data_IF_735300518071
#
_entry.id   IF_735300518071
#
_cell.length_a   1.000
_cell.length_b   1.000
_cell.length_c   1.000
_cell.angle_alpha   90.00
_cell.angle_beta   90.00
_cell.angle_gamma   90.00
#
_symmetry.space_group_name_H-M   'P 1'
#
loop_
_entity.id
_entity.type
_entity.pdbx_description
1 polymer ?
#
# COMPACT_ATOMS: atom_id res chain seq x y z
N UNK A 1 -17.79 -37.31 50.06
CA UNK A 1 -18.43 -38.52 49.12
C UNK A 1 -17.95 -38.93 48.34
N UNK A 2 -17.86 -40.36 47.97
CA UNK A 2 -16.70 -40.88 47.24
C UNK A 2 -16.43 -40.56 45.75
N UNK A 3 -15.00 -40.36 45.40
CA UNK A 3 -14.95 -39.78 44.15
C UNK A 3 -15.59 -40.35 42.86
N UNK A 4 -15.83 -41.90 42.99
CA UNK A 4 -17.06 -42.59 42.08
C UNK A 4 -18.40 -42.14 42.13
N UNK A 5 -18.87 -41.42 42.91
CA UNK A 5 -20.23 -40.68 42.94
C UNK A 5 -20.40 -39.49 42.35
N UNK A 6 -19.15 -38.53 42.55
CA UNK A 6 -19.53 -37.42 41.83
C UNK A 6 -18.73 -37.73 40.89
N UNK A 7 -17.95 -38.52 40.14
CA UNK A 7 -17.06 -38.91 38.67
C UNK A 7 -18.65 -39.16 37.98
N UNK A 8 -19.44 -40.13 38.21
CA UNK A 8 -21.30 -39.97 37.69
C UNK A 8 -21.56 -39.09 37.74
N UNK A 9 -22.68 -38.63 38.67
CA UNK A 9 -23.27 -37.21 38.79
C UNK A 9 -22.36 -36.09 37.74
N UNK A 10 -21.26 -35.98 37.53
CA UNK A 10 -20.69 -35.15 36.77
C UNK A 10 -20.40 -35.41 35.18
N UNK A 11 -20.84 -36.72 34.94
CA UNK A 11 -20.24 -37.13 33.86
C UNK A 11 -18.95 -37.21 33.26
N UNK A 12 -17.83 -37.11 34.11
CA UNK A 12 -16.32 -37.19 34.21
C UNK A 12 -15.97 -38.39 34.49
N UNK A 13 -14.84 -38.31 34.12
CA UNK A 13 -13.48 -39.39 34.70
C UNK A 13 -13.39 -39.45 36.18
N UNK A 14 -13.25 -40.68 37.01
CA UNK A 14 -12.65 -40.64 38.31
C UNK A 14 -11.21 -39.70 38.52
N UNK A 15 -10.49 -39.85 37.67
CA UNK A 15 -9.36 -39.31 37.46
C UNK A 15 -9.56 -37.74 37.55
N UNK A 16 -10.41 -37.45 36.66
CA UNK A 16 -10.67 -36.17 36.26
C UNK A 16 -10.89 -35.11 38.00
N UNK A 17 -11.72 -35.68 38.86
CA UNK A 17 -12.15 -35.47 40.25
C UNK A 17 -11.17 -35.81 41.11
N UNK A 18 -10.37 -36.81 41.21
CA UNK A 18 -9.07 -36.67 41.91
C UNK A 18 -8.57 -35.92 41.76
N UNK A 19 -7.86 -35.59 40.59
CA UNK A 19 -7.06 -34.38 39.57
C UNK A 19 -7.33 -33.17 40.52
N UNK A 20 -9.09 -32.87 40.24
CA UNK A 20 -8.95 -31.57 40.76
C UNK A 20 -9.30 -31.47 42.12
N UNK A 21 -9.61 -31.99 43.05
CA UNK A 21 -9.62 -32.70 44.81
C UNK A 21 -8.22 -31.95 44.99
N UNK A 22 -7.19 -32.84 44.23
CA UNK A 22 -5.66 -33.07 44.78
C UNK A 22 -5.13 -31.19 44.56
N UNK A 23 -5.56 -30.54 43.02
CA UNK A 23 -5.59 -29.67 42.99
C UNK A 23 -5.74 -28.82 44.13
N UNK A 24 -7.16 -28.55 44.27
CA UNK A 24 -7.97 -27.81 45.21
C UNK A 24 -7.35 -27.99 46.67
N UNK A 25 -6.85 -29.13 47.33
CA UNK A 25 -6.45 -29.61 48.51
C UNK A 25 -5.17 -28.42 48.60
N UNK A 26 -4.07 -28.58 47.65
CA UNK A 26 -2.70 -27.93 47.32
C UNK A 26 -2.65 -26.20 46.87
N UNK A 27 -4.09 -25.97 46.15
CA UNK A 27 -3.92 -24.36 45.71
C UNK A 27 -5.53 -24.04 46.22
N UNK A 28 -5.98 -24.05 46.85
CA UNK A 28 -7.15 -23.51 47.06
C UNK A 28 -8.46 -23.53 46.05
N UNK A 29 -9.15 -22.50 46.14
CA UNK A 29 -10.08 -21.95 44.98
C UNK A 29 -9.74 -21.00 43.72
N UNK A 30 -8.47 -20.50 44.09
CA UNK A 30 -7.74 -19.82 42.99
C UNK A 30 -7.99 -21.05 41.62
N UNK A 31 -7.68 -22.35 41.90
CA UNK A 31 -7.86 -23.51 40.72
C UNK A 31 -8.44 -23.70 40.33
N UNK A 32 -10.14 -23.37 40.70
CA UNK A 32 -11.31 -23.59 40.31
C UNK A 32 -11.88 -22.72 39.03
N UNK A 33 -11.00 -21.36 39.39
CA UNK A 33 -11.22 -20.39 38.39
C UNK A 33 -10.30 -20.80 36.50
N UNK A 34 -11.21 -20.34 35.86
CA UNK A 34 -11.33 -21.29 34.47
C UNK A 34 -9.74 -19.81 34.05
N UNK A 35 -9.00 -20.48 33.57
CA UNK A 35 -7.48 -20.14 33.01
C UNK A 35 -7.85 -19.83 31.54
N UNK A 36 -7.97 -18.63 31.04
CA UNK A 36 -7.87 -18.28 29.73
C UNK A 36 -6.63 -19.37 29.27
N UNK A 37 -7.20 -20.16 28.27
CA UNK A 37 -6.11 -21.15 27.48
C UNK A 37 -5.29 -20.31 26.57
N UNK A 38 -3.86 -20.25 26.54
CA UNK A 38 -3.00 -19.97 25.77
C UNK A 38 -1.73 -19.30 26.71
N UNK A 39 -1.32 -18.01 25.53
CA UNK A 39 0.12 -17.94 26.11
C UNK A 39 -0.43 -16.68 27.21
N UNK A 40 0.34 -16.50 28.62
CA UNK A 40 0.19 -15.63 29.15
C UNK A 40 0.35 -13.98 28.45
N UNK A 41 -0.54 -13.07 28.47
CA UNK A 41 -0.24 -11.85 27.99
C UNK A 41 0.63 -10.66 28.53
N UNK A 42 1.87 -10.46 27.71
CA UNK A 42 3.44 -9.87 27.66
C UNK A 42 2.88 -8.53 27.64
N UNK A 43 3.28 -7.64 28.97
CA UNK A 43 2.69 -5.96 28.96
C UNK A 43 3.78 -5.55 28.15
N UNK A 44 3.48 -4.77 26.97
CA UNK A 44 4.48 -4.03 26.08
C UNK A 44 5.41 -3.36 26.61
N UNK A 45 6.69 -3.25 26.40
CA UNK A 45 7.87 -2.48 26.72
C UNK A 45 7.41 -1.26 26.92
N UNK A 46 7.71 0.22 27.43
CA UNK A 46 7.61 1.10 26.67
C UNK A 46 8.47 1.46 25.88
N UNK A 47 9.64 1.12 25.87
CA UNK A 47 10.84 1.56 24.60
C UNK A 47 10.21 0.73 23.52
N UNK A 48 9.92 0.01 23.70
CA UNK A 48 9.21 -0.96 22.55
C UNK A 48 8.37 -0.49 21.91
N UNK A 49 7.37 0.51 22.56
CA UNK A 49 6.16 1.29 22.24
C UNK A 49 6.32 2.65 21.32
N UNK A 50 7.54 2.93 22.63
CA UNK A 50 8.11 4.64 21.87
C UNK A 50 8.64 4.07 20.53
N UNK A 51 9.27 3.26 20.35
CA UNK A 51 10.03 2.86 18.79
C UNK A 51 9.13 3.08 17.98
N UNK A 52 8.19 2.04 18.20
CA UNK A 52 6.56 1.94 17.02
C UNK A 52 6.13 3.16 16.72
N UNK A 53 5.86 4.32 18.14
CA UNK A 53 5.27 5.01 18.16
C UNK A 53 5.82 6.40 16.80
N UNK A 54 7.40 6.57 17.33
CA UNK A 54 8.21 7.33 16.47
C UNK A 54 8.25 7.37 15.15
N UNK A 55 8.45 5.83 14.80
CA UNK A 55 8.18 5.51 13.67
C UNK A 55 6.88 5.84 12.87
N UNK A 56 6.00 4.96 13.27
CA UNK A 56 4.58 5.55 13.28
C UNK A 56 3.95 6.89 12.68
N UNK A 57 4.72 7.75 13.77
CA UNK A 57 4.61 9.06 13.44
C UNK A 57 4.58 9.99 11.81
N UNK A 58 6.27 9.24 11.38
CA UNK A 58 6.94 8.93 10.19
C UNK A 58 6.37 8.63 8.76
N UNK A 59 5.62 7.07 9.26
CA UNK A 59 4.96 6.50 8.23
C UNK A 59 4.19 6.31 8.15
N UNK A 60 3.19 6.75 8.93
CA UNK A 60 1.91 6.64 9.24
C UNK A 60 1.22 5.33 8.36
N UNK A 61 1.64 4.45 8.73
CA UNK A 61 1.17 3.23 7.75
C UNK A 61 1.05 1.99 9.02
N UNK A 62 0.52 0.76 8.55
CA UNK A 62 0.11 -0.47 8.99
C UNK A 62 1.29 -1.11 9.77
N UNK A 63 0.56 -2.31 10.58
CA UNK A 63 2.09 -3.24 11.19
C UNK A 63 2.89 -3.42 10.12
N UNK A 64 2.09 -4.22 9.40
CA UNK A 64 3.04 -5.01 8.09
C UNK A 64 4.47 -4.42 7.44
N UNK A 65 3.94 -3.31 7.24
CA UNK A 65 5.08 -2.02 6.71
C UNK A 65 5.93 -1.59 7.75
N UNK A 66 5.53 -1.02 8.77
CA UNK A 66 6.10 -0.78 10.63
C UNK A 66 6.83 -1.82 10.87
N UNK A 67 6.91 -3.00 10.25
CA UNK A 67 7.04 -4.67 11.02
C UNK A 67 8.54 -4.17 9.61
N UNK A 68 8.32 -4.63 8.47
CA UNK A 68 9.58 -4.80 7.76
C UNK A 68 10.20 -3.12 8.12
N UNK A 69 10.03 -1.87 8.10
CA UNK A 69 11.03 -1.07 8.50
C UNK A 69 11.55 -0.89 9.27
N UNK A 70 11.52 -1.17 10.41
CA UNK A 70 12.16 -1.80 11.63
C UNK A 70 13.17 -2.78 11.47
N UNK A 71 12.48 -4.03 11.20
CA UNK A 71 13.41 -4.84 10.46
C UNK A 71 14.86 -4.61 9.62
N UNK A 72 14.43 -3.63 8.89
CA UNK A 72 15.85 -3.54 8.29
C UNK A 72 16.68 -2.42 8.80
N UNK A 73 16.01 -1.38 9.84
CA UNK A 73 16.51 -1.33 10.60
C UNK A 73 17.29 -1.80 11.65
N UNK A 74 17.49 -3.22 11.95
CA UNK A 74 18.28 -3.52 12.52
C UNK A 74 17.04 -4.15 13.67
N UNK A 75 16.01 -3.85 14.08
CA UNK A 75 15.20 -4.19 15.32
C UNK A 75 14.63 -5.75 15.02
N UNK A 76 14.69 -6.08 15.64
CA UNK A 76 14.13 -7.80 16.21
C UNK A 76 12.68 -7.78 17.06
N UNK A 77 11.72 -7.19 15.86
CA UNK A 77 10.71 -6.87 16.69
C UNK A 77 9.53 -7.95 16.33
N UNK A 78 8.48 -8.38 17.11
CA UNK A 78 7.32 -9.12 16.51
C UNK A 78 5.94 -7.91 15.68
N UNK A 79 5.64 -8.81 14.67
CA UNK A 79 4.20 -7.98 14.16
C UNK A 79 3.12 -7.68 15.15
N UNK A 80 2.96 -8.93 15.34
CA UNK A 80 1.69 -8.64 16.64
C UNK A 80 1.80 -7.78 17.57
N UNK A 81 3.08 -7.25 18.09
CA UNK A 81 3.24 -6.45 19.14
C UNK A 81 2.76 -5.01 18.57
N UNK A 82 3.55 -4.82 17.41
CA UNK A 82 3.38 -4.00 16.64
C UNK A 82 1.94 -3.66 16.48
N UNK A 83 1.30 -4.58 15.76
CA UNK A 83 -0.73 -4.01 15.87
C UNK A 83 -1.38 -4.18 17.01
N UNK A 84 -0.39 -4.88 18.06
CA UNK A 84 -1.76 -4.36 19.82
C UNK A 84 -1.09 -2.71 20.06
N UNK A 85 0.14 -2.32 19.59
CA UNK A 85 0.24 -0.57 19.86
C UNK A 85 -0.93 -0.47 18.78
N UNK A 86 -0.59 -0.33 18.05
CA UNK A 86 -1.66 1.06 16.55
C UNK A 86 -3.32 0.25 16.93
N UNK A 87 -3.19 -0.80 17.31
CA UNK A 87 -4.79 -0.88 17.96
C UNK A 87 -5.48 0.01 18.95
N UNK A 88 -4.22 -0.37 19.94
CA UNK A 88 -4.60 0.47 21.43
C UNK A 88 -4.77 2.00 20.94
N UNK A 89 -3.61 2.66 20.48
CA UNK A 89 -3.66 3.79 19.41
C UNK A 89 -4.96 4.50 18.75
N UNK A 90 -5.74 3.39 18.49
CA UNK A 90 -6.89 3.81 17.38
C UNK A 90 -6.35 3.93 16.24
N UNK A 91 -5.24 3.52 15.79
CA UNK A 91 -4.65 3.77 13.89
C UNK A 91 -4.55 2.65 13.40
N UNK A 92 -4.64 1.43 13.74
CA UNK A 92 -5.40 0.41 13.18
C UNK A 92 -6.59 -0.18 13.90
N UNK A 93 -7.83 -0.60 12.74
CA UNK A 93 -9.24 -1.62 13.32
C UNK A 93 -8.48 -3.10 13.55
N UNK A 94 -9.23 -3.43 14.22
CA UNK A 94 -9.03 -5.46 14.47
C UNK A 94 -9.51 -5.96 12.86
N UNK A 95 -8.25 -6.65 12.38
CA UNK A 95 -8.84 -7.70 11.26
C UNK A 95 -10.03 -7.60 10.99
N UNK A 96 -11.05 -7.28 10.04
CA UNK A 96 -11.75 -7.94 9.40
C UNK A 96 -11.98 -9.13 9.15
N UNK A 97 -12.93 -9.89 9.24
CA UNK A 97 -12.94 -11.46 8.58
C UNK A 97 -12.29 -11.51 7.00
N UNK A 98 -11.83 -12.26 6.63
CA UNK A 98 -10.98 -12.99 5.53
C UNK A 98 -11.85 -11.99 4.36
N UNK A 99 -11.88 -11.69 3.20
CA UNK A 99 -12.20 -11.34 2.28
C UNK A 99 -12.32 -11.96 1.24
N UNK A 100 -13.33 -13.16 0.68
CA UNK A 100 -13.16 -13.52 -0.30
C UNK A 100 -11.99 -13.46 -1.78
N UNK A 101 -11.38 -13.97 -1.89
CA UNK A 101 -10.03 -13.76 -2.75
C UNK A 101 -10.78 -12.96 -4.19
N UNK A 102 -10.16 -12.18 -4.81
CA UNK A 102 -10.49 -11.62 -6.11
C UNK A 102 -10.23 -12.17 -6.69
N UNK A 103 -10.91 -12.45 -8.25
CA UNK A 103 -10.32 -13.70 -9.11
C UNK A 103 -9.78 -12.21 -10.51
N UNK A 104 -9.37 -11.49 -9.56
CA UNK A 104 -8.01 -10.69 -10.60
C UNK A 104 -6.68 -10.90 -10.75
N UNK A 105 -6.25 -11.41 -12.05
CA UNK A 105 -4.80 -12.09 -12.30
C UNK A 105 -4.20 -10.62 -12.24
N UNK A 106 -2.94 -9.93 -11.35
CA UNK A 106 -2.20 -9.26 -11.30
C UNK A 106 -1.13 -10.06 -12.68
N UNK A 107 -1.09 -8.15 -13.39
CA UNK A 107 0.50 -8.17 -14.21
C UNK A 107 0.81 -7.52 -13.89
N UNK A 108 2.57 -7.59 -14.10
CA UNK A 108 3.10 -6.91 -14.32
C UNK A 108 4.39 -6.88 -15.17
N UNK A 109 4.71 -5.95 -15.56
CA UNK A 109 6.24 -6.33 -16.48
C UNK A 109 7.49 -6.33 -15.67
N UNK A 110 8.15 -7.35 -15.88
CA UNK A 110 9.36 -7.68 -14.63
C UNK A 110 10.48 -6.63 -14.72
N UNK A 111 10.42 -5.80 -15.84
CA UNK A 111 11.96 -4.25 -16.38
C UNK A 111 11.28 -3.23 -16.50
N UNK A 112 11.99 -2.09 -15.44
CA UNK A 112 11.36 -0.83 -15.68
C UNK A 112 11.41 -0.28 -17.10
N UNK A 113 10.51 0.61 -17.22
CA UNK A 113 10.80 1.62 -18.37
C UNK A 113 10.10 0.88 -19.91
N UNK A 114 9.16 -0.59 -19.62
CA UNK A 114 8.71 -0.81 -20.26
C UNK A 114 7.63 -0.54 -20.17
N UNK A 115 6.55 -0.26 -19.36
CA UNK A 115 5.54 0.29 -19.36
C UNK A 115 5.58 1.55 -18.53
N UNK A 116 5.11 2.68 -18.74
CA UNK A 116 4.40 3.78 -18.00
C UNK A 116 3.09 4.11 -18.38
N UNK A 117 2.43 4.51 -16.98
CA UNK A 117 1.32 4.64 -17.07
C UNK A 117 1.01 5.97 -16.77
N UNK A 118 -0.12 7.03 -17.28
CA UNK A 118 -0.42 8.35 -17.25
C UNK A 118 -1.73 8.27 -16.79
N UNK A 119 -2.21 9.55 -16.03
CA UNK A 119 -3.73 9.39 -16.04
C UNK A 119 -3.52 10.81 -15.53
N UNK A 120 -4.67 11.79 -15.34
CA UNK A 120 -5.00 13.19 -14.84
C UNK A 120 -5.92 12.58 -13.55
N UNK A 121 -5.92 13.67 -12.69
CA UNK A 121 -6.75 13.14 -11.29
C UNK A 121 -6.78 14.42 -10.22
N UNK A 122 -7.71 14.53 -10.04
CA UNK A 122 -7.90 15.91 -8.86
C UNK A 122 -7.82 15.59 -7.86
N UNK A 123 -7.18 15.90 -7.15
CA UNK A 123 -6.22 16.22 -5.46
C UNK A 123 -7.45 16.12 -4.94
N UNK A 124 -7.88 15.22 -3.79
CA UNK A 124 -8.58 15.48 -2.96
C UNK A 124 -7.65 15.75 -1.29
N UNK A 125 -6.28 15.53 -1.12
CA UNK A 125 -5.83 16.03 0.01
C UNK A 125 -6.10 17.56 0.37
N UNK A 126 -6.29 17.48 1.56
CA UNK A 126 -6.69 18.72 2.27
C UNK A 126 -5.82 19.80 1.80
N UNK A 127 -4.24 19.45 1.88
CA UNK A 127 -2.89 20.71 1.23
C UNK A 127 -3.62 21.33 -0.46
N UNK A 128 -3.82 20.16 -1.28
CA UNK A 128 -3.83 21.30 -2.31
C UNK A 128 -5.50 20.18 -3.27
N UNK A 129 -6.61 20.50 -2.21
CA UNK A 129 -7.76 19.95 -2.63
C UNK A 129 -8.32 20.93 -3.92
N UNK A 130 -8.92 19.89 -4.60
CA UNK A 130 -9.20 20.62 -6.24
C UNK A 130 -8.77 20.97 -7.07
N UNK A 131 -6.92 20.60 -7.04
CA UNK A 131 -6.05 21.20 -8.13
C UNK A 131 -5.77 19.78 -8.75
N UNK A 132 -5.71 19.74 -10.24
CA UNK A 132 -5.08 18.78 -11.22
C UNK A 132 -3.72 18.52 -11.15
N UNK A 133 -3.58 17.24 -10.93
CA UNK A 133 -2.33 16.69 -11.33
C UNK A 133 -2.31 15.51 -12.42
N UNK A 134 -1.22 15.32 -13.31
CA UNK A 134 -0.68 14.26 -13.98
C UNK A 134 0.54 13.87 -13.94
N UNK A 135 0.45 12.77 -13.45
CA UNK A 135 1.50 11.50 -13.05
C UNK A 135 2.12 10.68 -14.47
N UNK A 136 3.57 10.31 -14.52
CA UNK A 136 4.10 9.55 -15.18
C UNK A 136 4.41 8.37 -14.26
N UNK A 137 3.83 6.95 -14.18
CA UNK A 137 4.49 6.02 -12.99
C UNK A 137 4.95 4.89 -13.83
N UNK A 138 5.73 4.16 -13.62
CA UNK A 138 6.33 3.31 -13.98
C UNK A 138 5.76 1.63 -13.61
N UNK A 139 5.59 1.39 -14.47
CA UNK A 139 4.78 -0.50 -14.16
C UNK A 139 5.24 -1.26 -13.14
N UNK A 140 6.85 -1.52 -13.56
CA UNK A 140 7.57 -2.64 -12.89
C UNK A 140 7.61 -1.81 -11.43
N UNK A 141 8.04 -0.48 -11.05
CA UNK A 141 8.75 -0.21 -9.71
C UNK A 141 7.90 0.51 -9.32
N UNK A 142 6.76 1.10 -9.77
CA UNK A 142 5.84 1.87 -9.15
C UNK A 142 6.84 3.20 -8.77
N UNK A 143 7.29 3.39 -9.42
CA UNK A 143 8.09 4.97 -9.48
C UNK A 143 7.81 6.00 -9.99
N UNK A 144 7.20 7.15 -9.24
CA UNK A 144 7.02 8.03 -10.18
C UNK A 144 7.97 8.73 -11.11
N UNK A 145 8.12 8.71 -11.90
CA UNK A 145 8.42 9.12 -13.26
C UNK A 145 9.05 10.92 -13.32
N UNK A 146 7.82 11.15 -13.36
CA UNK A 146 7.13 12.74 -13.41
C UNK A 146 5.92 13.08 -13.26
N UNK A 147 5.50 14.61 -12.88
CA UNK A 147 4.26 14.90 -12.73
C UNK A 147 3.96 16.03 -13.02
N UNK A 148 3.13 16.99 -13.31
CA UNK A 148 2.37 18.12 -13.36
C UNK A 148 1.31 18.60 -12.76
N UNK A 149 1.31 19.64 -12.12
CA UNK A 149 0.06 20.01 -11.85
C UNK A 149 -0.09 21.37 -12.49
N UNK A 150 -1.78 21.60 -12.71
CA UNK A 150 -2.82 22.50 -13.76
C UNK A 150 -3.71 22.23 -14.06
N UNK A 151 -3.84 23.02 -15.13
CA UNK A 151 -4.80 22.64 -16.49
C UNK A 151 -4.54 21.39 -16.53
N UNK A 152 -5.71 20.38 -16.87
CA UNK A 152 -5.75 19.42 -17.30
C UNK A 152 -5.46 19.88 -19.29
N UNK A 153 -5.22 19.76 -19.47
CA UNK A 153 -4.61 19.52 -21.00
C UNK A 153 -3.69 18.88 -21.76
N UNK A 154 -3.25 18.58 -22.98
CA UNK A 154 -2.31 18.45 -23.77
C UNK A 154 -0.59 18.76 -23.70
N UNK A 155 -0.73 19.89 -23.42
CA UNK A 155 0.24 21.06 -23.08
C UNK A 155 1.34 20.62 -21.98
N UNK A 156 0.26 20.49 -20.98
CA UNK A 156 1.05 20.06 -19.29
C UNK A 156 1.13 18.54 -19.49
N UNK A 157 0.75 17.70 -20.33
CA UNK A 157 0.84 16.30 -20.39
C UNK A 157 2.14 16.49 -20.74
N UNK A 158 2.42 17.01 -21.91
CA UNK A 158 3.30 16.97 -22.58
C UNK A 158 5.23 17.20 -22.03
N UNK A 159 4.61 18.54 -21.26
CA UNK A 159 5.23 18.61 -20.55
C UNK A 159 6.12 18.41 -19.36
N UNK A 160 4.82 17.23 -18.73
CA UNK A 160 5.43 16.48 -17.67
C UNK A 160 5.93 15.30 -18.12
N UNK A 161 5.54 14.39 -19.29
CA UNK A 161 6.08 13.80 -19.84
C UNK A 161 7.83 13.90 -20.02
N UNK A 162 8.40 14.93 -20.96
CA UNK A 162 9.57 15.94 -21.22
C UNK A 162 10.59 15.36 -19.88
N UNK A 163 9.62 15.95 -18.47
CA UNK A 163 10.49 16.63 -17.74
C UNK A 163 10.98 15.32 -16.89
N UNK A 164 9.82 14.27 -17.07
CA UNK A 164 10.26 12.92 -16.46
C UNK A 164 10.70 11.93 -17.14
N UNK A 165 11.03 12.29 -18.72
CA UNK A 165 11.95 12.07 -19.07
C UNK A 165 13.72 12.47 -19.18
N UNK A 166 13.73 13.54 -18.83
CA UNK A 166 15.13 14.51 -18.86
C UNK A 166 15.87 14.24 -17.30
N UNK A 167 14.40 14.50 -16.65
CA UNK A 167 15.13 14.08 -14.68
C UNK A 167 15.58 12.77 -14.66
N UNK A 168 15.41 11.55 -15.32
CA UNK A 168 15.78 10.11 -15.12
C UNK A 168 16.46 9.46 -16.20
N UNK A 169 16.69 10.81 -17.17
CA UNK A 169 17.60 10.31 -18.43
C UNK A 169 16.88 8.74 -18.71
N UNK A 170 15.37 8.34 -18.91
CA UNK A 170 15.34 7.17 -19.30
C UNK A 170 13.92 7.40 -19.77
N UNK A 171 13.36 6.64 -21.00
CA UNK A 171 11.72 7.01 -20.89
C UNK A 171 11.30 5.44 -21.74
N UNK A 172 9.76 5.60 -21.90
CA UNK A 172 9.26 4.23 -21.41
C UNK A 172 8.94 3.31 -23.07
N UNK A 173 9.51 2.69 -23.48
CA UNK A 173 8.82 1.46 -24.38
C UNK A 173 7.56 1.41 -24.86
N UNK A 174 6.41 1.74 -23.68
CA UNK A 174 5.10 1.89 -24.04
C UNK A 174 4.74 2.93 -23.04
N UNK A 175 4.04 3.44 -23.38
CA UNK A 175 3.14 4.88 -22.57
C UNK A 175 1.11 4.51 -22.94
N UNK A 176 0.98 4.30 -21.78
CA UNK A 176 -0.57 3.83 -21.04
C UNK A 176 -1.13 4.55 -20.45
N UNK A 177 -2.31 5.51 -21.41
CA UNK A 177 -3.17 6.03 -20.14
C UNK A 177 -4.84 5.92 -20.83
N UNK A 178 -5.52 6.57 -20.34
CA UNK A 178 -7.28 6.74 -20.71
C UNK A 178 -7.24 7.24 -21.76
N UNK A 179 -8.48 7.27 -22.71
CA UNK A 179 -9.09 7.80 -23.95
C UNK A 179 -9.44 9.45 -23.33
N UNK A 180 -8.62 10.26 -22.61
CA UNK A 180 -8.76 11.55 -22.00
C UNK A 180 -8.79 12.16 -23.75
N UNK A 181 -9.40 13.56 -23.82
CA UNK A 181 -9.22 14.32 -24.80
C UNK A 181 -7.48 15.18 -24.61
N UNK A 182 -6.84 14.86 -23.80
CA UNK A 182 -5.56 15.25 -23.95
C UNK A 182 -5.04 14.58 -24.21
N UNK A 183 -4.93 13.46 -24.63
CA UNK A 183 -4.40 11.85 -25.11
C UNK A 183 -4.65 11.57 -25.85
N UNK A 184 -5.81 11.50 -26.44
CA UNK A 184 -7.01 10.80 -27.79
C UNK A 184 -7.47 12.03 -28.65
N UNK A 185 -7.42 11.65 -30.33
CA UNK A 185 -8.41 13.15 -30.48
C UNK A 185 -9.70 12.74 -30.76
N UNK A 186 -10.39 13.59 -29.89
CA UNK A 186 -12.18 13.69 -30.29
C UNK A 186 -12.50 13.71 -31.85
N UNK A 187 -11.91 14.18 -32.88
CA UNK A 187 -12.68 14.30 -34.40
C UNK A 187 -11.93 13.65 -34.86
N UNK A 188 -12.10 13.33 -36.39
CA UNK A 188 -11.41 13.06 -37.45
C UNK A 188 -11.52 14.04 -38.19
N UNK A 189 -10.04 14.30 -38.96
CA UNK A 189 -10.10 15.87 -40.16
C UNK A 189 -11.07 15.05 -40.98
N UNK A 190 -10.98 15.85 -42.15
CA UNK A 190 -11.95 15.49 -43.20
C UNK A 190 -11.32 14.62 -44.27
N UNK A 191 -9.95 13.99 -44.22
CA UNK A 191 -9.60 12.68 -44.47
C UNK A 191 -9.78 11.52 -43.66
N UNK A 192 -10.34 11.81 -42.61
CA UNK A 192 -10.73 10.24 -41.60
C UNK A 192 -9.87 10.28 -40.48
N UNK A 193 -8.19 10.90 -40.88
CA UNK A 193 -7.47 10.74 -40.02
C UNK A 193 -7.56 11.74 -38.53
N UNK A 194 -7.18 10.88 -37.79
CA UNK A 194 -7.54 11.35 -36.24
C UNK A 194 -5.73 11.69 -35.92
N UNK A 195 -5.57 12.85 -36.02
CA UNK A 195 -4.37 13.56 -35.85
C UNK A 195 -4.43 14.18 -34.64
N UNK A 196 -3.32 13.93 -33.02
CA UNK A 196 -3.50 14.52 -32.14
C UNK A 196 -2.06 14.63 -31.31
N UNK A 197 -1.73 15.79 -31.10
CA UNK A 197 -0.41 16.56 -30.58
C UNK A 197 0.28 15.54 -29.86
N UNK A 198 0.03 14.98 -28.57
CA UNK A 198 0.05 14.10 -27.63
C UNK A 198 1.02 12.68 -28.64
N UNK A 199 0.25 12.47 -29.54
CA UNK A 199 0.20 10.81 -30.31
C UNK A 199 1.54 10.87 -31.36
N UNK A 200 1.43 12.31 -31.37
CA UNK A 200 2.57 13.07 -32.39
C UNK A 200 3.92 13.44 -31.91
N UNK A 201 4.12 13.54 -30.79
CA UNK A 201 5.12 13.95 -29.82
C UNK A 201 5.20 12.43 -29.60
N UNK A 202 4.63 11.53 -29.03
CA UNK A 202 4.95 9.90 -28.83
C UNK A 202 5.50 9.46 -29.97
N UNK A 203 4.99 9.23 -30.99
CA UNK A 203 5.85 8.94 -32.57
C UNK A 203 7.05 9.57 -32.82
N UNK A 204 7.50 10.53 -32.60
CA UNK A 204 8.54 11.23 -32.54
C UNK A 204 9.67 10.68 -31.67
N UNK A 205 9.00 10.49 -30.36
CA UNK A 205 9.91 9.76 -29.43
C UNK A 205 10.25 8.35 -29.26
N UNK A 206 9.65 7.41 -30.60
CA UNK A 206 9.21 6.28 -30.56
C UNK A 206 9.23 5.72 -29.44
N UNK A 207 8.03 6.18 -28.62
CA UNK A 207 7.40 5.78 -27.76
C UNK A 207 6.17 4.86 -28.37
N UNK A 208 5.50 3.81 -27.89
CA UNK A 208 4.07 3.23 -28.44
C UNK A 208 3.10 3.41 -28.25
N UNK A 209 1.95 4.26 -27.89
CA UNK A 209 0.93 4.42 -27.22
C UNK A 209 -0.10 3.56 -27.30
N UNK A 210 -0.51 2.87 -26.09
CA UNK A 210 -1.37 2.07 -26.01
C UNK A 210 -2.68 2.47 -25.34
N UNK A 211 -3.76 3.34 -25.79
CA UNK A 211 -4.60 3.69 -24.80
C UNK A 211 -5.79 2.23 -24.30
N UNK A 212 -5.96 2.24 -22.76
CA UNK A 212 -7.09 1.68 -22.30
C UNK A 212 -7.77 1.22 -22.75
N UNK A 213 -8.35 -0.02 -22.80
CA UNK A 213 -9.35 -0.37 -23.00
C UNK A 213 -11.04 0.02 -22.05
N UNK A 214 -12.00 0.71 -23.72
CA UNK A 214 -13.43 1.14 -22.96
C UNK A 214 -13.55 0.06 -21.53
N UNK A 215 -13.93 0.04 -20.33
CA UNK A 215 -14.29 -0.53 -19.22
C UNK A 215 -13.39 -1.20 -18.74
N UNK A 216 -12.41 -1.48 -18.63
CA UNK A 216 -11.02 -2.09 -18.22
C UNK A 216 -10.56 -1.43 -17.61
N UNK A 217 -10.91 -1.57 -15.92
CA UNK A 217 -10.51 -0.42 -14.79
C UNK A 217 -8.89 -1.45 -14.60
N UNK A 218 -8.64 -2.53 -14.89
CA UNK A 218 -7.57 -2.86 -14.24
C UNK A 218 -6.26 -2.37 -14.71
N UNK A 219 -6.27 -1.37 -15.86
CA UNK A 219 -5.32 -0.80 -16.46
C UNK A 219 -4.72 0.28 -16.21
N UNK A 220 -5.49 0.85 -15.39
CA UNK A 220 -5.47 1.63 -14.30
C UNK A 220 -5.28 1.66 -12.90
N UNK A 221 -5.19 0.74 -12.38
CA UNK A 221 -5.24 0.47 -10.97
C UNK A 221 -4.26 0.47 -10.38
N UNK A 222 -3.14 0.94 -10.94
CA UNK A 222 -1.60 1.08 -10.51
C UNK A 222 -1.46 2.62 -10.33
N UNK A 223 -1.98 3.14 -11.11
CA UNK A 223 -2.14 4.92 -10.78
C UNK A 223 -3.54 5.25 -9.78
N UNK A 224 -4.60 4.41 -10.07
CA UNK A 224 -5.77 5.00 -8.67
C UNK A 224 -5.18 4.50 -7.51
N UNK A 225 -4.15 3.40 -7.47
CA UNK A 225 -3.35 3.07 -6.13
C UNK A 225 -2.57 4.25 -5.73
N UNK A 226 -2.18 5.10 -6.65
CA UNK A 226 -1.02 5.85 -6.54
C UNK A 226 -1.96 7.19 -6.07
N UNK A 227 -2.68 7.53 -6.66
CA UNK A 227 -3.75 8.29 -6.76
C UNK A 227 -4.19 8.35 -5.21
N UNK A 228 -4.89 7.04 -4.41
CA UNK A 228 -5.38 6.87 -3.61
C UNK A 228 -4.25 6.94 -2.18
N UNK A 229 -2.78 6.85 -2.52
CA UNK A 229 -2.01 7.16 -1.64
C UNK A 229 -1.69 8.88 -1.56
N UNK A 230 -1.67 9.27 -2.53
CA UNK A 230 -1.61 10.91 -2.44
C UNK A 230 -2.66 11.47 -1.71
N UNK A 231 -3.97 11.16 -1.78
CA UNK A 231 -4.94 11.96 -1.50
C UNK A 231 -5.22 11.44 -0.11
N UNK A 232 -4.95 10.31 0.72
CA UNK A 232 -4.90 9.75 2.21
C UNK A 232 -3.19 10.25 2.81
N UNK A 233 -2.44 10.64 2.48
CA UNK A 233 -1.03 10.40 3.03
C UNK A 233 -0.16 11.63 2.76
N UNK A 234 -0.65 12.47 1.59
CA UNK A 234 0.09 13.90 1.80
C UNK A 234 -0.64 14.83 2.82
N UNK A 235 -0.20 15.02 3.78
CA UNK A 235 -0.77 15.68 5.20
C UNK A 235 0.77 16.93 5.44
N UNK A 236 0.47 17.58 6.23
CA UNK A 236 1.14 18.33 7.14
C UNK A 236 2.79 17.79 6.95
N UNK A 237 2.95 16.64 7.00
CA UNK A 237 4.12 16.02 7.35
C UNK A 237 5.48 16.74 5.95
N UNK A 238 4.71 17.23 5.11
CA UNK A 238 5.27 17.39 3.81
C UNK A 238 4.75 18.58 3.32
N UNK A 239 6.22 19.96 3.52
CA UNK A 239 5.96 20.94 2.63
C UNK A 239 5.27 21.36 1.26
N UNK A 240 5.61 20.80 0.33
CA UNK A 240 4.99 20.46 -0.99
C UNK A 240 5.08 19.36 -1.34
N UNK A 241 4.56 19.03 -2.66
CA UNK A 241 4.06 18.39 -3.25
C UNK A 241 5.67 17.12 -4.15
N UNK A 242 6.18 18.07 -4.45
CA UNK A 242 8.15 17.47 -4.36
C UNK A 242 8.34 16.69 -2.97
N UNK A 243 8.32 17.21 -1.83
CA UNK A 243 8.85 16.63 -0.96
C UNK A 243 8.08 15.32 -0.74
N UNK A 244 6.41 15.20 -1.12
CA UNK A 244 5.67 14.09 -0.94
C UNK A 244 6.25 12.80 -1.96
N UNK A 245 6.71 13.58 -3.25
CA UNK A 245 6.89 12.44 -4.39
C UNK A 245 8.03 11.89 -4.00
N UNK A 246 9.45 12.88 -3.63
CA UNK A 246 10.47 12.31 -3.21
C UNK A 246 10.52 11.52 -2.12
N UNK A 247 9.29 11.43 -0.83
CA UNK A 247 9.37 10.70 0.14
C UNK A 247 8.87 9.25 -0.04
N UNK A 248 7.39 9.39 -1.36
CA UNK A 248 7.21 8.15 -2.12
C UNK A 248 8.44 7.41 -2.67
N UNK A 249 9.00 7.93 -3.53
CA UNK A 249 9.79 7.53 -4.21
C UNK A 249 10.76 6.08 -3.58
N UNK A 250 11.50 7.29 -2.33
CA UNK A 250 12.59 7.01 -1.67
C UNK A 250 12.43 6.66 -0.19
N UNK A 251 11.26 6.56 0.74
CA UNK A 251 11.30 6.36 1.96
C UNK A 251 9.91 5.34 2.15
N UNK A 252 9.25 5.14 1.10
CA UNK A 252 7.80 4.69 1.00
C UNK A 252 7.71 3.08 0.68
N UNK A 253 7.91 2.02 1.56
CA UNK A 253 7.83 0.95 1.48
C UNK A 253 6.57 0.34 0.37
N UNK A 254 6.73 -0.48 -0.32
CA UNK A 254 5.53 -0.60 -1.46
C UNK A 254 5.39 -2.11 -0.82
N UNK A 255 4.12 -2.64 -0.63
CA UNK A 255 4.03 -4.01 -0.25
C UNK A 255 3.28 -4.97 -2.32
N UNK A 256 3.66 -3.82 -3.30
CA UNK A 256 3.54 -4.32 -4.57
C UNK A 256 4.67 -4.43 -4.85
N UNK A 257 5.61 -4.11 -4.26
CA UNK A 257 7.48 -4.30 -4.46
C UNK A 257 7.97 -5.22 -3.85
N UNK A 258 7.57 -6.18 -2.72
CA UNK A 258 8.68 -6.69 -1.96
C UNK A 258 8.32 -5.82 -0.87
N UNK A 259 8.16 -4.78 -0.48
CA UNK A 259 7.96 -3.98 0.53
C UNK A 259 9.79 -2.80 -0.05
N UNK A 260 10.03 -3.11 -0.48
CA UNK A 260 11.04 -2.31 -1.42
C UNK A 260 10.49 -0.83 -1.55
N UNK A 261 11.27 0.31 -1.54
CA UNK A 261 10.85 2.01 -2.03
C UNK A 261 10.70 1.35 -4.02
N UNK A 262 10.01 2.49 -4.45
CA UNK A 262 9.72 2.74 -5.80
C UNK A 262 11.17 2.68 -6.12
N UNK A 263 12.11 3.29 -5.92
CA UNK A 263 13.59 3.40 -6.47
C UNK A 263 14.08 2.28 -6.03
N UNK A 264 14.43 1.74 -4.69
CA UNK A 264 14.72 0.76 -4.25
C UNK A 264 14.53 -0.52 -5.45
N UNK A 265 13.26 -0.89 -6.04
CA UNK A 265 12.72 -1.99 -7.11
C UNK A 265 13.07 -1.19 -8.15
N UNK A 266 13.19 -0.05 -8.63
CA UNK A 266 13.61 0.13 -10.21
C UNK A 266 15.06 -0.05 -9.96
N UNK A 267 16.16 0.23 -9.62
CA UNK A 267 17.44 0.36 -9.35
C UNK A 267 17.95 -1.62 -9.32
N UNK A 268 16.80 -2.12 -8.76
CA UNK A 268 17.21 -3.54 -8.32
C UNK A 268 16.62 -4.06 -9.76
N UNK A 269 15.73 -3.70 -10.15
CA UNK A 269 15.36 -4.09 -11.52
C UNK A 269 15.67 -3.60 -13.01
N UNK A 270 16.30 -3.14 -13.33
CA UNK A 270 17.04 -2.67 -14.13
C UNK A 270 18.19 -3.77 -14.64
#
# INVERSE_FOLDING_TARGET
MPTNKIALAQKVTRKTVWEITNKYKQWGEDILKDHKPGRLFEPLNHKFYDLVMAEWKKQKCGARKLHVILTRKGFCVSRRKIEQVLIKEGFQKPFPKRKKPRKYKRYEWPIPNYIWHTDWHVIKSKKMKGENIIVYLDDCSRKTMGYCTGAENTKNSLFALYSAIADNLAMPFILNSDRGSQFFPNKKDKKGKAIHQFQEALDRLGIIFVPSKRRHPQTNGKLERFFGILDAEFDDRFKDLDEFIEWYNNERASEAVDYMTPNEAYKKRL
#
